data_IF_390085011134
#
_entry.id   IF_390085011134
#
_cell.length_a   1.000
_cell.length_b   1.000
_cell.length_c   1.000
_cell.angle_alpha   90.00
_cell.angle_beta   90.00
_cell.angle_gamma   90.00
#
_symmetry.space_group_name_H-M   'P 1'
#
loop_
_entity.id
_entity.type
_entity.pdbx_description
1 polymer ?
#
# COMPACT_ATOMS: atom_id res chain seq x y z
N UNK A 1 11.49 -28.57 -0.42
CA UNK A 1 9.81 -28.27 0.36
C UNK A 1 10.74 -26.91 1.24
N UNK A 2 12.10 -27.03 0.93
CA UNK A 2 12.30 -25.72 1.77
C UNK A 2 11.69 -24.28 1.06
N UNK A 3 12.00 -24.66 0.13
CA UNK A 3 11.48 -23.20 -0.63
C UNK A 3 10.20 -23.06 -0.87
N UNK A 4 9.41 -23.76 -0.51
CA UNK A 4 8.29 -24.76 -0.60
C UNK A 4 7.61 -23.33 0.60
N UNK A 5 8.38 -23.78 1.93
CA UNK A 5 8.25 -23.17 3.02
C UNK A 5 8.33 -21.69 3.40
N UNK A 6 9.45 -21.48 2.92
CA UNK A 6 9.81 -20.03 3.05
C UNK A 6 8.86 -18.88 1.71
N UNK A 7 7.97 -19.93 1.15
CA UNK A 7 6.61 -19.13 0.21
C UNK A 7 6.11 -19.22 0.91
N UNK A 8 5.96 -19.97 1.77
CA UNK A 8 4.02 -20.54 2.49
C UNK A 8 4.81 -19.01 3.77
N UNK A 9 5.40 -18.93 4.22
CA UNK A 9 5.66 -17.46 5.36
C UNK A 9 6.00 -16.47 4.39
N UNK A 10 6.25 -16.23 3.09
CA UNK A 10 6.47 -15.48 2.59
C UNK A 10 4.58 -14.86 2.14
N UNK A 11 3.84 -15.68 1.86
CA UNK A 11 2.97 -15.70 1.22
C UNK A 11 1.65 -14.89 2.47
N UNK A 12 2.03 -15.73 3.56
CA UNK A 12 1.61 -15.51 5.01
C UNK A 12 1.33 -14.15 5.20
N UNK A 13 2.29 -13.37 5.30
CA UNK A 13 3.10 -12.18 5.94
C UNK A 13 2.56 -11.25 4.61
N UNK A 14 2.53 -11.59 3.31
CA UNK A 14 1.71 -11.13 2.08
C UNK A 14 0.65 -10.84 2.24
N UNK A 15 -0.42 -11.68 3.00
CA UNK A 15 -1.85 -11.67 2.86
C UNK A 15 -2.14 -11.03 4.28
N UNK A 16 -1.46 -11.29 5.42
CA UNK A 16 -1.76 -10.09 6.80
C UNK A 16 -1.58 -8.65 5.88
N UNK A 17 -0.74 -8.44 5.24
CA UNK A 17 -0.22 -7.55 4.80
C UNK A 17 -1.27 -6.58 4.23
N UNK A 18 -1.63 -7.69 3.27
CA UNK A 18 -2.86 -7.36 2.03
C UNK A 18 -3.99 -6.62 3.01
N UNK A 19 -4.52 -7.26 3.64
CA UNK A 19 -5.45 -7.23 4.96
C UNK A 19 -5.01 -5.84 5.66
N UNK A 20 -3.97 -5.58 6.33
CA UNK A 20 -3.58 -4.38 6.41
C UNK A 20 -3.71 -2.83 5.75
N UNK A 21 -5.22 -2.50 6.54
CA UNK A 21 -5.66 -1.21 6.24
C UNK A 21 -4.36 0.17 6.58
N UNK A 22 -3.82 1.15 6.09
CA UNK A 22 -3.07 2.43 6.27
C UNK A 22 -3.78 3.60 6.53
N UNK A 23 -3.40 4.32 7.36
CA UNK A 23 -3.88 5.65 7.02
C UNK A 23 -3.09 6.46 6.14
N UNK A 24 -3.55 7.70 5.65
CA UNK A 24 -2.95 8.70 4.78
C UNK A 24 -1.75 8.80 5.08
N UNK A 25 -1.60 9.30 6.99
CA UNK A 25 -0.02 9.30 7.05
C UNK A 25 0.54 8.06 7.43
N UNK A 26 0.43 7.15 7.38
CA UNK A 26 1.02 5.78 7.27
C UNK A 26 1.57 5.72 5.66
N UNK A 27 0.52 6.12 4.67
CA UNK A 27 1.39 5.48 3.31
C UNK A 27 2.42 6.64 3.36
N UNK A 28 2.31 7.90 3.79
CA UNK A 28 3.28 8.84 3.04
C UNK A 28 4.32 8.58 4.34
N UNK A 29 4.59 8.14 5.33
CA UNK A 29 5.60 7.57 5.96
C UNK A 29 6.40 6.81 5.11
N UNK A 30 5.69 5.58 4.87
CA UNK A 30 6.17 4.61 3.97
C UNK A 30 7.01 5.10 2.42
N UNK A 31 6.05 5.74 1.81
CA UNK A 31 6.93 6.49 0.60
C UNK A 31 7.57 7.58 0.64
N UNK A 32 7.66 8.52 1.84
CA UNK A 32 8.64 9.49 2.12
C UNK A 32 8.60 10.49 1.98
N UNK A 33 6.87 11.08 1.71
CA UNK A 33 6.52 12.04 1.08
C UNK A 33 5.32 12.44 1.94
N UNK A 34 4.80 13.70 1.38
CA UNK A 34 4.16 14.38 2.32
C UNK A 34 2.33 13.68 1.85
N UNK A 35 1.44 14.64 3.02
CA UNK A 35 0.30 13.53 2.81
C UNK A 35 -0.11 14.25 1.71
N UNK A 36 0.07 15.55 1.16
CA UNK A 36 -0.85 16.27 0.27
C UNK A 36 -0.46 15.42 -1.23
N UNK A 37 0.96 14.67 -1.39
CA UNK A 37 1.40 13.73 -2.47
C UNK A 37 0.25 12.47 -2.17
N UNK A 38 -0.04 12.30 -1.18
CA UNK A 38 -0.69 11.02 -0.79
C UNK A 38 -1.91 11.09 -1.19
N UNK A 39 -2.62 12.50 -1.37
CA UNK A 39 -3.96 12.75 -1.69
C UNK A 39 -4.27 12.54 -3.48
N UNK A 40 -3.08 13.45 -3.86
CA UNK A 40 -3.03 13.33 -5.29
C UNK A 40 -2.92 12.16 -6.01
N UNK A 41 -2.10 11.24 -5.30
CA UNK A 41 -2.08 9.77 -6.12
C UNK A 41 -3.13 9.12 -5.91
N UNK A 42 -3.87 9.31 -4.84
CA UNK A 42 -4.69 8.75 -4.42
C UNK A 42 -6.02 9.13 -5.30
N UNK A 43 -6.48 10.78 -5.66
CA UNK A 43 -7.44 11.45 -6.67
C UNK A 43 -6.53 10.57 -7.92
N UNK A 44 -5.77 11.05 -8.20
CA UNK A 44 -5.35 10.37 -9.90
C UNK A 44 -5.65 9.04 -10.26
N UNK A 45 -5.55 8.39 -8.92
CA UNK A 45 -6.18 6.57 -9.19
C UNK A 45 -4.70 5.85 -9.43
N UNK A 46 -3.99 6.64 -9.01
CA UNK A 46 -2.39 6.04 -8.94
C UNK A 46 -2.16 4.75 -7.97
N UNK A 47 -2.70 5.20 -6.74
CA UNK A 47 -2.79 4.62 -5.51
C UNK A 47 -4.02 3.87 -5.38
N UNK A 48 -4.54 3.27 -5.27
CA UNK A 48 -5.83 2.58 -4.70
C UNK A 48 -5.80 2.86 -3.69
N UNK A 49 -7.37 3.33 -3.28
CA UNK A 49 -7.47 3.33 -1.55
C UNK A 49 -9.46 3.66 -1.44
N UNK A 50 -9.63 3.14 -0.53
CA UNK A 50 -11.01 3.12 0.03
C UNK A 50 -11.27 4.37 0.53
N UNK A 51 -12.44 5.45 0.32
CA UNK A 51 -12.88 6.33 1.41
C UNK A 51 -14.17 5.74 2.00
N UNK A 52 -13.92 6.27 3.42
CA UNK A 52 -14.55 5.67 4.29
C UNK A 52 -15.36 6.73 5.15
N UNK A 53 -16.41 7.23 4.42
CA UNK A 53 -17.23 8.66 5.01
C UNK A 53 -16.92 9.56 3.94
N UNK A 54 -16.93 10.69 4.64
CA UNK A 54 -16.98 11.83 3.39
C UNK A 54 -15.55 12.19 3.67
N UNK A 55 -14.34 11.65 4.26
CA UNK A 55 -13.05 12.68 3.59
C UNK A 55 -12.24 11.62 4.29
N UNK A 56 -12.42 10.20 5.11
CA UNK A 56 -10.91 9.20 5.68
C UNK A 56 -11.18 8.45 4.51
N UNK A 57 -9.48 8.32 4.35
CA UNK A 57 -9.37 7.26 3.46
C UNK A 57 -8.83 6.43 4.26
N UNK A 58 -9.05 5.12 3.70
CA UNK A 58 -8.18 3.70 4.37
C UNK A 58 -7.48 3.57 2.70
N UNK A 59 -5.72 2.87 2.90
CA UNK A 59 -4.89 2.58 1.86
C UNK A 59 -4.52 1.13 2.04
N UNK A 60 -4.97 -0.10 1.43
CA UNK A 60 -4.04 -1.05 1.85
C UNK A 60 -2.91 -1.40 1.06
N UNK A 61 -2.40 -1.88 2.38
CA UNK A 61 -0.69 -1.53 2.41
C UNK A 61 -0.20 -2.45 0.98
N UNK A 62 -1.12 -3.16 0.36
CA UNK A 62 -0.48 -4.06 -0.97
C UNK A 62 -0.25 -2.66 -1.71
N UNK A 63 -1.10 -1.89 -2.27
CA UNK A 63 -1.54 -0.97 -3.23
C UNK A 63 -0.40 0.18 -3.33
N UNK A 64 0.49 0.35 -1.86
CA UNK A 64 1.69 0.85 -1.75
C UNK A 64 2.87 0.41 -2.66
N UNK A 65 2.96 -1.27 -1.99
CA UNK A 65 4.16 -2.05 -2.53
C UNK A 65 3.80 -1.96 -4.06
N UNK A 66 2.19 -2.18 -4.70
CA UNK A 66 2.54 -2.35 -6.10
C UNK A 66 3.19 -0.71 -6.77
N UNK A 67 2.74 0.11 -5.92
CA UNK A 67 3.03 1.46 -6.30
C UNK A 67 4.72 1.55 -6.76
N UNK A 68 5.78 1.75 -5.49
CA UNK A 68 6.77 1.16 -5.46
C UNK A 68 7.47 0.56 -6.68
N UNK A 69 7.27 -0.34 -7.06
CA UNK A 69 7.88 -0.91 -8.42
C UNK A 69 7.73 -0.31 -9.38
N UNK A 70 6.60 0.05 -9.59
CA UNK A 70 5.84 0.99 -11.06
C UNK A 70 7.26 2.04 -10.69
N UNK A 71 7.11 2.70 -9.65
CA UNK A 71 8.03 3.98 -9.72
C UNK A 71 9.38 3.89 -10.25
N UNK A 72 9.51 2.33 -9.83
CA UNK A 72 11.26 2.03 -9.98
C UNK A 72 11.71 1.71 -11.07
N UNK A 73 10.33 0.96 -12.04
CA UNK A 73 10.72 0.85 -13.43
C UNK A 73 10.93 1.98 -14.07
N UNK A 74 10.79 3.37 -13.71
CA UNK A 74 11.19 4.43 -14.39
C UNK A 74 12.87 4.75 -14.43
#
# INVERSE_FOLDING_TARGET
MLILSEANQIYANSFEDTMTLLTVEDAADILMVGKNRIYELLNQGKIKGMRIGKSTWRIPKISIYQYIPTQSAL
#
